data_IF_402279468493
#
_entry.id   IF_402279468493
#
_cell.length_a   1.000
_cell.length_b   1.000
_cell.length_c   1.000
_cell.angle_alpha   90.00
_cell.angle_beta   90.00
_cell.angle_gamma   90.00
#
_symmetry.space_group_name_H-M   'P 1'
#
loop_
_entity.id
_entity.type
_entity.pdbx_description
1 polymer ?
#
# COMPACT_ATOMS: atom_id res chain seq x y z
N UNK A 1 8.30 0.38 18.58
CA UNK A 1 7.77 -0.24 17.29
C UNK A 1 8.87 -0.05 15.87
N UNK A 2 8.88 -1.08 15.50
CA UNK A 2 9.60 -0.66 14.27
C UNK A 2 8.64 -0.98 13.16
N UNK A 3 8.47 0.08 11.85
CA UNK A 3 8.21 -0.72 10.68
C UNK A 3 8.75 -0.41 9.69
N UNK A 4 8.77 -1.40 8.91
CA UNK A 4 9.96 -1.41 7.70
C UNK A 4 9.08 -1.96 6.59
N UNK A 5 9.12 -0.91 6.11
CA UNK A 5 8.92 -0.40 4.07
C UNK A 5 9.37 0.04 3.74
N UNK A 6 8.95 0.29 2.16
CA UNK A 6 9.87 0.88 1.42
C UNK A 6 8.99 1.31 0.44
N UNK A 7 9.45 3.48 0.34
CA UNK A 7 8.42 4.05 -1.15
C UNK A 7 8.83 3.61 -2.04
N UNK A 8 8.02 3.47 -3.34
CA UNK A 8 8.66 2.75 -4.66
C UNK A 8 7.74 3.61 -5.80
N UNK A 9 8.18 4.71 -6.35
CA UNK A 9 7.40 5.18 -7.26
C UNK A 9 7.35 4.05 -8.51
N UNK A 10 6.40 3.60 -9.55
CA UNK A 10 5.76 3.23 -10.34
C UNK A 10 6.53 3.58 -11.50
N UNK A 11 7.18 4.64 -12.00
CA UNK A 11 8.41 5.13 -12.72
C UNK A 11 9.05 6.73 -12.64
N UNK A 12 9.56 7.04 -11.84
CA UNK A 12 10.15 8.33 -11.90
C UNK A 12 12.16 8.53 -12.42
N UNK A 13 12.58 7.33 -11.70
CA UNK A 13 14.49 7.88 -12.66
C UNK A 13 14.16 7.16 -13.85
N UNK A 14 13.62 6.33 -14.49
CA UNK A 14 13.74 5.48 -15.83
C UNK A 14 11.85 5.01 -16.63
N UNK A 15 12.20 3.82 -18.03
CA UNK A 15 11.02 4.01 -18.02
C UNK A 15 9.83 3.10 -16.99
N UNK A 16 8.93 3.30 -17.07
CA UNK A 16 7.79 1.99 -16.61
C UNK A 16 8.43 0.27 -16.65
N UNK A 17 8.75 0.08 -17.09
CA UNK A 17 9.04 -1.27 -17.54
C UNK A 17 10.93 -1.62 -16.90
N UNK A 18 11.30 -0.79 -16.74
CA UNK A 18 13.10 -1.04 -15.97
C UNK A 18 12.50 -0.96 -14.24
N UNK A 19 11.54 -0.07 -14.20
CA UNK A 19 11.30 0.20 -12.72
C UNK A 19 10.76 -1.01 -12.34
N UNK A 20 9.59 -1.66 -12.81
CA UNK A 20 9.57 -3.00 -12.53
C UNK A 20 10.12 -3.88 -12.11
N UNK A 21 11.63 -4.20 -13.26
CA UNK A 21 12.49 -5.32 -12.93
C UNK A 21 13.25 -4.72 -11.61
N UNK A 22 13.71 -2.92 -11.58
CA UNK A 22 14.01 -2.50 -10.35
C UNK A 22 13.48 -2.97 -8.89
N UNK A 23 12.08 -2.71 -8.74
CA UNK A 23 11.41 -3.46 -7.67
C UNK A 23 11.65 -4.74 -7.33
N UNK A 24 11.39 -5.57 -7.78
CA UNK A 24 11.34 -7.18 -8.20
C UNK A 24 12.58 -7.30 -7.69
N UNK A 25 13.78 -6.96 -8.18
CA UNK A 25 15.07 -7.15 -8.08
C UNK A 25 15.90 -6.57 -6.88
N UNK A 26 15.32 -5.35 -6.47
CA UNK A 26 15.88 -4.95 -5.61
C UNK A 26 15.44 -4.58 -3.66
N UNK A 27 13.83 -4.97 -4.49
CA UNK A 27 13.24 -4.71 -3.13
C UNK A 27 12.32 -6.01 -2.82
N UNK A 28 11.56 -6.33 -4.30
CA UNK A 28 10.48 -7.39 -3.46
C UNK A 28 11.18 -8.76 -3.21
N UNK A 29 12.03 -9.08 -4.62
CA UNK A 29 12.53 -10.34 -4.54
C UNK A 29 13.58 -10.62 -3.23
N UNK A 30 14.61 -9.35 -2.73
CA UNK A 30 14.97 -9.48 -1.47
C UNK A 30 14.22 -9.63 -0.28
N UNK A 31 13.22 -9.11 -0.04
CA UNK A 31 11.75 -9.05 0.64
C UNK A 31 11.90 -10.31 0.94
N UNK A 32 11.01 -11.24 0.20
CA UNK A 32 10.52 -12.19 0.46
C UNK A 32 11.32 -13.32 0.39
N UNK A 33 12.37 -13.07 -0.20
CA UNK A 33 13.76 -14.31 0.12
C UNK A 33 13.81 -14.06 2.12
N UNK A 34 13.78 -13.23 2.61
CA UNK A 34 13.87 -12.84 3.62
C UNK A 34 13.17 -13.34 4.61
N UNK A 35 11.81 -13.23 3.97
CA UNK A 35 10.78 -13.80 4.98
C UNK A 35 10.49 -15.29 4.84
N UNK A 36 11.32 -15.71 3.98
CA UNK A 36 10.96 -17.27 3.66
C UNK A 36 12.03 -17.77 4.79
N UNK A 37 12.92 -16.99 5.02
CA UNK A 37 14.08 -18.05 6.09
C UNK A 37 14.20 -17.58 7.86
N UNK A 38 13.63 -16.53 7.63
CA UNK A 38 13.34 -15.48 9.17
C UNK A 38 12.12 -15.26 9.81
N UNK A 39 11.46 -15.90 9.82
CA UNK A 39 9.65 -16.20 11.15
C UNK A 39 9.37 -14.59 11.25
N UNK A 40 10.29 -14.07 12.04
CA UNK A 40 10.34 -12.44 12.84
C UNK A 40 10.15 -11.71 12.02
N UNK A 41 10.72 -11.94 10.48
CA UNK A 41 10.58 -10.46 9.70
C UNK A 41 9.13 -10.31 9.39
N UNK A 42 8.74 -8.98 9.49
CA UNK A 42 7.83 -7.73 8.97
C UNK A 42 8.02 -7.01 8.02
N UNK A 43 7.23 -7.28 7.00
CA UNK A 43 7.20 -5.58 6.06
C UNK A 43 5.74 -5.26 6.06
N UNK A 44 6.00 -3.80 5.30
CA UNK A 44 4.95 -3.12 4.86
C UNK A 44 4.95 -2.90 3.44
N UNK A 45 4.17 -3.51 2.34
CA UNK A 45 4.20 -3.39 0.78
C UNK A 45 2.88 -1.71 0.67
N UNK A 46 2.91 -1.05 -0.32
CA UNK A 46 2.36 0.07 -0.53
C UNK A 46 1.32 0.25 -0.98
N UNK A 47 0.97 -0.90 -2.24
CA UNK A 47 -0.10 -0.98 -2.68
C UNK A 47 -0.06 -2.45 -3.31
N UNK A 48 -1.34 -2.45 -3.97
CA UNK A 48 -1.41 -4.12 -4.45
C UNK A 48 -0.92 -4.06 -6.12
N UNK A 49 -0.47 -3.01 -6.59
CA UNK A 49 0.29 -3.42 -7.98
C UNK A 49 1.92 -4.00 -7.64
N UNK A 50 2.65 -3.53 -6.79
CA UNK A 50 3.91 -4.05 -6.71
C UNK A 50 3.77 -5.56 -6.51
N UNK A 51 2.65 -6.01 -5.38
CA UNK A 51 2.09 -7.56 -5.46
C UNK A 51 1.99 -8.02 -6.81
N UNK A 52 1.05 -7.56 -7.77
CA UNK A 52 0.83 -8.10 -8.79
C UNK A 52 2.31 -8.38 -9.84
N UNK A 53 3.31 -7.19 -9.77
CA UNK A 53 4.16 -7.17 -10.54
C UNK A 53 4.58 -8.79 -10.28
N UNK A 54 4.76 -8.97 -9.08
CA UNK A 54 6.10 -9.34 -8.82
C UNK A 54 5.42 -10.88 -8.68
N UNK A 55 4.29 -11.17 -8.34
CA UNK A 55 4.00 -12.69 -8.57
C UNK A 55 3.33 -13.47 -10.31
N UNK A 56 3.03 -12.01 -10.75
CA UNK A 56 3.20 -12.20 -12.64
C UNK A 56 4.59 -12.73 -13.17
N UNK A 57 5.95 -12.18 -12.74
CA UNK A 57 7.08 -12.34 -12.69
C UNK A 57 7.49 -13.69 -11.87
N UNK A 58 7.36 -14.18 -10.92
CA UNK A 58 7.38 -15.13 -9.91
C UNK A 58 6.04 -16.29 -9.86
N UNK A 59 5.54 -16.82 -10.37
CA UNK A 59 4.21 -17.06 -10.08
C UNK A 59 4.37 -18.77 -9.10
N UNK A 60 5.82 -18.87 -9.11
CA UNK A 60 6.28 -20.18 -7.82
C UNK A 60 5.92 -19.60 -6.72
N UNK A 61 6.35 -18.54 -6.51
CA UNK A 61 6.21 -17.47 -5.40
C UNK A 61 4.71 -17.41 -5.19
N UNK A 62 3.79 -17.48 -5.39
CA UNK A 62 2.52 -17.15 -5.17
C UNK A 62 2.02 -17.31 -3.92
N UNK A 63 2.11 -18.43 -3.86
CA UNK A 63 1.36 -19.48 -2.37
C UNK A 63 2.14 -18.74 -0.84
N UNK A 64 3.77 -18.73 -1.26
CA UNK A 64 4.30 -17.80 -0.09
C UNK A 64 4.17 -16.25 -0.12
N UNK A 65 3.66 -15.70 -0.96
CA UNK A 65 3.05 -14.13 -0.83
C UNK A 65 1.56 -14.43 -0.14
N UNK A 66 0.59 -15.35 -0.34
CA UNK A 66 -0.55 -15.32 -0.12
C UNK A 66 -0.12 -15.79 1.77
N UNK A 67 0.59 -16.81 1.49
CA UNK A 67 0.93 -17.59 3.35
C UNK A 67 1.24 -16.25 4.12
N UNK A 68 2.60 -14.93 3.56
CA UNK A 68 2.76 -14.19 4.34
C UNK A 68 1.99 -12.80 4.94
N UNK A 69 1.08 -13.03 3.63
CA UNK A 69 0.05 -11.41 4.03
C UNK A 69 -1.26 -12.45 4.80
N UNK A 70 -1.86 -13.52 4.46
CA UNK A 70 -2.53 -13.93 5.73
C UNK A 70 -1.96 -14.42 6.85
N UNK A 71 -1.00 -14.53 7.27
CA UNK A 71 -0.16 -14.56 8.85
C UNK A 71 0.43 -13.35 9.21
N UNK A 72 -0.25 -12.27 8.52
CA UNK A 72 0.29 -10.64 9.07
C UNK A 72 1.22 -10.48 8.43
N UNK A 73 2.65 -11.50 8.37
CA UNK A 73 3.59 -11.09 8.27
C UNK A 73 4.39 -10.06 7.21
N UNK A 74 3.86 -10.08 6.44
CA UNK A 74 3.83 -9.06 5.48
C UNK A 74 2.26 -8.39 5.31
N UNK A 75 2.06 -7.29 5.41
CA UNK A 75 1.25 -6.32 4.81
C UNK A 75 1.32 -5.63 3.03
N UNK A 76 0.01 -5.25 3.02
CA UNK A 76 -0.14 -4.13 1.75
C UNK A 76 -1.25 -3.56 2.12
N UNK A 77 -0.84 -2.24 1.22
CA UNK A 77 -2.02 -1.19 1.21
C UNK A 77 -3.05 -1.73 0.11
N UNK A 78 -4.34 -0.84 0.64
CA UNK A 78 -5.83 -0.99 0.44
C UNK A 78 -5.82 -0.63 -1.34
N UNK A 79 -4.85 0.28 -1.74
CA UNK A 79 -5.11 0.91 -3.03
C UNK A 79 -4.67 0.14 -3.94
N UNK A 80 -4.78 -0.05 -5.43
CA UNK A 80 -4.01 -0.41 -6.29
C UNK A 80 -2.44 -0.28 -6.66
N UNK A 81 -2.52 1.37 -6.76
CA UNK A 81 -1.74 2.22 -6.66
C UNK A 81 -1.67 3.30 -5.42
N UNK A 82 -0.95 4.09 -5.57
CA UNK A 82 -1.19 5.81 -4.49
C UNK A 82 -1.53 6.45 -5.75
N UNK A 83 -2.86 7.30 -5.71
CA UNK A 83 -3.19 8.28 -6.55
C UNK A 83 -2.71 9.72 -6.25
N UNK A 84 -2.63 10.02 -6.87
CA UNK A 84 -2.79 11.96 -6.90
C UNK A 84 -4.03 12.30 -6.26
N UNK A 85 -4.15 12.63 -4.99
CA UNK A 85 -5.64 12.47 -4.84
C UNK A 85 -6.54 13.94 -5.15
N UNK A 86 -5.72 15.04 -5.31
CA UNK A 86 -6.61 16.15 -6.43
C UNK A 86 -6.86 15.86 -7.33
N UNK A 87 -5.86 15.24 -8.15
CA UNK A 87 -6.07 15.17 -9.47
C UNK A 87 -7.11 14.23 -10.09
N UNK A 88 -7.76 13.19 -9.32
CA UNK A 88 -8.26 12.63 -9.51
C UNK A 88 -9.66 12.28 -9.44
N UNK A 89 -10.24 11.93 -10.29
CA UNK A 89 -11.95 12.32 -10.29
C UNK A 89 -12.42 11.21 -8.55
N UNK A 90 -13.43 11.50 -9.00
CA UNK A 90 -13.98 10.67 -7.32
C UNK A 90 -14.10 9.47 -7.48
N UNK A 91 -14.46 9.08 -8.79
CA UNK A 91 -14.90 7.52 -9.49
C UNK A 91 -12.93 6.76 -9.56
N UNK A 92 -12.44 7.84 -10.00
CA UNK A 92 -11.61 7.27 -10.12
C UNK A 92 -10.53 6.57 -8.79
N UNK A 93 -10.62 8.01 -7.55
CA UNK A 93 -10.31 7.23 -6.30
C UNK A 93 -11.07 6.07 -5.51
N UNK A 94 -12.54 6.15 -5.95
CA UNK A 94 -13.39 4.87 -5.87
C UNK A 94 -12.58 3.66 -6.18
N UNK A 95 -12.46 3.44 -7.64
CA UNK A 95 -11.70 2.61 -8.42
C UNK A 95 -10.13 1.70 -7.67
N UNK A 96 -9.61 3.25 -7.21
CA UNK A 96 -8.39 2.68 -6.37
C UNK A 96 -8.51 1.36 -5.55
N UNK A 97 -9.24 1.81 -4.73
CA UNK A 97 -9.78 1.13 -3.41
C UNK A 97 -10.79 -0.57 -4.01
N UNK A 98 -11.19 -0.15 -5.20
CA UNK A 98 -12.24 -1.35 -5.24
C UNK A 98 -11.12 -2.41 -6.39
N UNK A 99 -10.22 -2.00 -7.07
CA UNK A 99 -9.17 -2.40 -7.81
C UNK A 99 -8.23 -3.16 -7.19
N UNK A 100 -7.76 -2.56 -6.24
CA UNK A 100 -6.57 -3.15 -5.10
C UNK A 100 -7.17 -3.91 -3.89
N UNK A 101 -8.14 -3.45 -3.20
CA UNK A 101 -8.94 -4.73 -2.69
C UNK A 101 -9.61 -6.11 -2.59
N UNK A 102 -10.26 -5.74 -3.75
CA UNK A 102 -10.52 -6.43 -4.75
C UNK A 102 -9.77 -8.02 -5.14
N UNK A 103 -8.53 -7.02 -5.84
CA UNK A 103 -7.44 -8.05 -6.07
C UNK A 103 -7.04 -9.05 -5.10
N UNK A 104 -6.45 -8.37 -4.04
CA UNK A 104 -5.89 -8.58 -2.54
C UNK A 104 -6.68 -10.08 -2.56
N UNK A 105 -7.82 -9.80 -2.12
CA UNK A 105 -9.15 -10.65 -1.58
C UNK A 105 -9.44 -11.58 -2.57
N UNK A 106 -9.29 -11.36 -3.62
CA UNK A 106 -9.56 -12.62 -4.84
C UNK A 106 -8.66 -13.58 -5.13
N UNK A 107 -7.37 -12.76 -4.84
CA UNK A 107 -6.22 -13.80 -5.03
C UNK A 107 -5.93 -14.37 -4.12
N UNK A 108 -5.48 -13.37 -2.71
CA UNK A 108 -4.99 -14.41 -1.63
C UNK A 108 -5.86 -14.07 -0.23
N UNK A 109 -6.89 -13.78 -0.39
CA UNK A 109 -7.95 -14.11 0.65
C UNK A 109 -7.96 -13.22 1.78
N UNK A 110 -7.26 -12.32 1.61
CA UNK A 110 -6.20 -11.16 2.29
C UNK A 110 -7.13 -9.71 2.32
N UNK A 111 -7.20 -8.88 3.27
CA UNK A 111 -8.03 -8.06 3.22
C UNK A 111 -7.11 -6.69 4.21
N UNK A 112 -7.32 -5.47 3.21
CA UNK A 112 -6.27 -4.64 3.68
C UNK A 112 -7.26 -3.71 4.30
N UNK A 113 -6.72 -2.97 4.81
CA UNK A 113 -7.53 -2.31 6.38
C UNK A 113 -6.75 -1.11 6.18
N UNK A 114 -5.89 -0.86 5.63
CA UNK A 114 -4.39 0.54 5.40
C UNK A 114 -4.29 1.10 4.24
N UNK A 115 -4.49 2.11 3.67
CA UNK A 115 -4.12 3.14 2.96
C UNK A 115 -2.83 3.97 3.42
N UNK A 116 -1.81 3.68 1.84
CA UNK A 116 -0.61 4.33 1.79
C UNK A 116 -0.55 5.48 0.77
N UNK A 117 -0.34 6.83 1.22
CA UNK A 117 -0.20 8.09 0.91
C UNK A 117 1.26 8.36 1.13
N UNK A 118 2.15 7.92 0.91
CA UNK A 118 3.37 8.19 1.13
C UNK A 118 4.09 8.85 -0.23
N UNK A 119 4.87 9.96 0.18
CA UNK A 119 5.51 10.62 -0.85
C UNK A 119 4.74 11.83 -2.13
N UNK A 120 3.56 11.36 -1.70
CA UNK A 120 2.21 11.69 -2.49
C UNK A 120 1.65 13.11 -2.19
N UNK A 121 1.63 14.35 -3.38
CA UNK A 121 0.90 15.86 -2.84
C UNK A 121 -0.45 15.59 -2.87
N UNK A 122 -0.95 16.41 -2.27
CA UNK A 122 -2.57 16.59 -2.25
C UNK A 122 -3.18 16.07 -1.64
N UNK A 123 -4.11 15.76 -0.84
CA UNK A 123 -5.15 14.92 -0.12
C UNK A 123 -6.40 15.75 -0.38
N UNK A 124 -7.34 15.20 -0.32
CA UNK A 124 -9.42 15.30 -0.56
C UNK A 124 -9.81 15.13 0.82
N UNK A 125 -10.28 16.13 1.25
CA UNK A 125 -11.47 16.27 2.09
C UNK A 125 -11.91 15.13 2.23
N UNK A 126 -12.94 14.19 1.44
CA UNK A 126 -13.68 13.11 1.34
C UNK A 126 -12.93 12.14 1.34
N UNK A 127 -11.19 11.91 1.42
CA UNK A 127 -10.85 10.84 1.80
C UNK A 127 -11.04 9.88 2.73
N UNK A 128 -11.42 10.49 4.11
CA UNK A 128 -11.82 9.47 4.79
C UNK A 128 -13.16 8.83 4.87
N UNK A 129 -14.04 9.30 3.79
CA UNK A 129 -15.42 8.96 3.60
C UNK A 129 -15.37 7.81 2.76
N UNK A 130 -13.95 7.85 1.59
CA UNK A 130 -13.74 6.81 0.77
C UNK A 130 -13.45 5.50 1.77
N UNK A 131 -12.16 5.92 2.01
CA UNK A 131 -11.91 4.73 3.10
C UNK A 131 -12.69 3.63 3.66
N UNK A 132 -13.50 4.60 4.46
CA UNK A 132 -14.69 3.69 5.46
C UNK A 132 -15.36 3.19 4.35
N UNK A 133 -15.82 3.71 3.29
CA UNK A 133 -16.69 3.14 2.49
C UNK A 133 -16.13 1.70 1.99
N UNK A 134 -15.07 1.72 1.96
CA UNK A 134 -13.91 0.45 1.61
C UNK A 134 -13.97 -0.63 2.33
N UNK A 135 -14.02 0.11 3.63
CA UNK A 135 -13.47 -0.61 4.90
C UNK A 135 -11.99 -0.63 5.25
N UNK A 136 -11.55 0.60 4.58
CA UNK A 136 -9.82 0.98 5.18
C UNK A 136 -10.12 1.97 6.03
N UNK A 137 -9.27 1.68 7.48
CA UNK A 137 -9.60 2.89 8.86
C UNK A 137 -8.14 3.04 9.14
N UNK A 138 -7.21 2.82 8.45
CA UNK A 138 -5.92 3.30 8.93
C UNK A 138 -5.34 3.79 7.97
N UNK A 139 -4.46 5.01 7.81
CA UNK A 139 -3.54 5.94 6.96
C UNK A 139 -2.57 6.23 7.36
N UNK A 140 -1.34 5.18 6.73
CA UNK A 140 0.18 6.20 6.53
C UNK A 140 0.09 6.82 5.64
N UNK A 141 0.99 8.30 6.05
CA UNK A 141 1.53 9.55 5.19
C UNK A 141 2.93 10.21 5.57
N UNK A 142 3.05 11.06 4.80
CA UNK A 142 4.38 11.41 4.94
C UNK A 142 3.93 12.93 4.93
N UNK A 143 5.07 14.41 4.75
CA UNK A 143 4.73 15.52 4.61
C UNK A 143 3.66 15.88 5.58
N UNK A 144 3.50 15.58 6.72
CA UNK A 144 3.15 15.70 7.51
C UNK A 144 4.03 16.11 9.07
N UNK A 145 3.38 16.46 10.26
CA UNK A 145 4.32 16.39 11.79
C UNK A 145 4.11 14.45 12.06
N UNK A 146 5.38 14.82 12.56
CA UNK A 146 5.42 13.11 13.23
C UNK A 146 4.38 12.98 14.36
N UNK A 147 3.66 11.99 13.98
CA UNK A 147 2.48 11.71 15.31
C UNK A 147 1.21 11.22 14.70
N UNK A 148 0.34 10.71 15.17
CA UNK A 148 -1.14 9.92 15.47
C UNK A 148 -2.31 11.62 14.87
N UNK A 149 -3.19 11.06 14.23
CA UNK A 149 -4.28 12.10 13.67
C UNK A 149 -5.16 11.55 13.50
N UNK A 150 -6.37 12.05 14.09
CA UNK A 150 -8.18 12.27 13.43
C UNK A 150 -7.93 12.83 12.26
N UNK A 151 -8.72 12.28 10.97
CA UNK A 151 -8.63 13.17 10.17
C UNK A 151 -10.21 12.85 9.48
N UNK A 152 -11.21 13.98 9.57
CA UNK A 152 -12.61 13.98 9.16
C UNK A 152 -12.94 14.37 8.10
N UNK A 153 -13.75 13.48 7.29
CA UNK A 153 -14.47 14.16 6.40
C UNK A 153 -15.49 15.38 6.24
N UNK A 154 -16.18 15.69 5.20
CA UNK A 154 -17.55 16.83 6.20
C UNK A 154 -18.72 15.78 6.24
N UNK A 155 -19.04 14.60 5.66
CA UNK A 155 -19.90 13.77 6.35
C UNK A 155 -19.77 13.62 7.75
N UNK A 156 -18.29 13.50 8.61
CA UNK A 156 -18.38 13.06 10.09
C UNK A 156 -17.52 11.85 9.52
N UNK A 157 -17.35 11.09 8.80
CA UNK A 157 -16.26 10.18 8.98
C UNK A 157 -14.99 10.02 9.29
N UNK A 158 -14.62 9.14 9.87
CA UNK A 158 -13.12 9.67 10.81
C UNK A 158 -12.43 8.23 10.12
N UNK A 159 -10.84 8.52 9.82
CA UNK A 159 -10.15 7.63 10.58
C UNK A 159 -8.73 8.00 11.23
N UNK A 160 -8.33 7.00 11.14
CA UNK A 160 -6.86 7.11 12.02
C UNK A 160 -5.72 7.35 10.74
N UNK A 161 -4.75 8.62 11.11
CA UNK A 161 -3.72 8.56 9.95
C UNK A 161 -2.47 8.79 11.05
N UNK A 162 -1.23 7.84 10.70
CA UNK A 162 -0.03 7.70 11.18
C UNK A 162 1.38 8.61 10.09
N UNK A 163 1.82 9.66 10.82
CA UNK A 163 2.62 10.30 9.92
C UNK A 163 4.08 10.09 10.59
N UNK A 164 5.31 9.78 9.80
CA UNK A 164 6.28 9.43 10.07
C UNK A 164 7.38 11.00 9.73
N UNK A 165 6.59 12.03 9.94
CA UNK A 165 7.24 13.06 9.14
C UNK A 165 7.68 13.04 7.93
N UNK A 166 8.46 13.68 7.39
CA UNK A 166 8.85 13.56 6.12
C UNK A 166 10.23 12.67 6.24
N UNK A 167 10.15 11.58 4.94
CA UNK A 167 11.54 10.85 4.99
C UNK A 167 12.28 10.40 6.09
N UNK A 168 11.88 10.06 6.91
CA UNK A 168 12.82 9.60 8.34
C UNK A 168 13.82 8.46 8.08
#
# INVERSE_FOLDING_TARGET
MLMNSSHQDIAWMDSPEKCVVERDTMLLQPLFNRAEIDPDYRFDIEDALMIKEYVQRHPEKKELVGELLRSGRISCGATFIQPYEEMYSGEALARQFYFGAKWLKDEFNYVADTYWNVDVPGRTLQMPQMMKKAGVNNLVMTRQELGFYHWYSPDGSRIIGFSNGHYG
#
